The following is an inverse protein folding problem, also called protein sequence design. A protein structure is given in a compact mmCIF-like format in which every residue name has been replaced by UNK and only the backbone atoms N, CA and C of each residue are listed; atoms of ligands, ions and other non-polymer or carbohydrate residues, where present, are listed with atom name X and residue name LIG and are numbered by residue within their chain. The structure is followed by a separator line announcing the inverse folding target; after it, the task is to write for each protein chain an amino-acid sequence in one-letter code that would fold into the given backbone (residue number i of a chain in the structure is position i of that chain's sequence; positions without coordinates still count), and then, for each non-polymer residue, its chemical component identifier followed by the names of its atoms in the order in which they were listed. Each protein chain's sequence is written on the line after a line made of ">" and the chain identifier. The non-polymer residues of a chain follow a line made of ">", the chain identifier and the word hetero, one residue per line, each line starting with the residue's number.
data_IF_093210407287
#
_entry.id   IF_093210407287
#
_cell.length_a   1.000
_cell.length_b   1.000
_cell.length_c   1.000
_cell.angle_alpha   90.00
_cell.angle_beta   90.00
_cell.angle_gamma   90.00
#
_symmetry.space_group_name_H-M   'P 1'
#
loop_
_entity.id
_entity.type
_entity.pdbx_description
1 polymer ?
#
# COMPACT_ATOMS: atom_id res chain seq x y z
N UNK A 1 -10.09 8.14 6.32
CA UNK A 1 -9.77 7.24 6.59
C UNK A 1 -7.98 6.76 6.04
N UNK A 2 -7.82 5.86 7.23
CA UNK A 2 -6.20 6.02 6.54
C UNK A 2 -6.23 3.90 6.51
N UNK A 3 -5.56 3.52 4.92
CA UNK A 3 -6.42 2.46 4.14
C UNK A 3 -5.06 2.10 3.66
N UNK A 4 -4.41 0.51 4.38
CA UNK A 4 -3.64 0.31 3.67
C UNK A 4 -3.88 -0.86 2.32
N UNK A 5 -3.23 -0.88 1.31
CA UNK A 5 -3.88 -1.12 0.17
C UNK A 5 -2.58 -2.43 -0.76
N UNK A 6 -2.71 -3.43 -0.71
CA UNK A 6 -1.34 -4.16 -0.86
C UNK A 6 -1.60 -5.46 -2.22
N UNK A 7 -1.25 -5.81 -2.62
CA UNK A 7 -1.13 -7.36 -3.18
C UNK A 7 -0.02 -8.40 -3.12
N UNK A 8 -0.38 -9.84 -2.28
CA UNK A 8 0.50 -10.30 -2.31
C UNK A 8 0.08 -11.64 -2.60
N UNK A 9 1.43 -12.75 -2.42
CA UNK A 9 1.21 -14.21 -2.59
C UNK A 9 1.01 -14.33 -1.18
N UNK A 10 0.16 -15.78 -1.40
CA UNK A 10 -0.40 -16.40 -0.50
C UNK A 10 0.15 -16.72 1.14
N UNK A 11 2.01 -16.56 0.92
CA UNK A 11 2.65 -16.46 1.64
C UNK A 11 3.20 -15.07 2.63
N UNK A 12 2.21 -13.93 1.62
CA UNK A 12 3.00 -12.69 2.18
C UNK A 12 3.86 -12.15 1.70
N UNK A 13 4.39 -12.80 0.67
CA UNK A 13 5.35 -12.01 -0.27
C UNK A 13 4.24 -11.14 -1.17
N UNK A 14 5.21 -9.64 -1.07
CA UNK A 14 5.10 -8.50 -1.93
C UNK A 14 5.84 -7.79 -2.72
N UNK A 15 7.49 -8.45 -2.30
CA UNK A 15 8.52 -8.06 -3.67
C UNK A 15 9.66 -9.11 -4.12
N UNK A 16 10.04 -8.82 -5.11
CA UNK A 16 11.20 -9.88 -5.28
C UNK A 16 12.49 -9.20 -6.55
N UNK A 17 13.25 -8.88 -6.14
CA UNK A 17 14.07 -7.91 -6.67
C UNK A 17 14.03 -6.25 -6.97
N UNK A 18 13.23 -5.92 -6.50
CA UNK A 18 12.65 -4.47 -6.29
C UNK A 18 11.57 -4.26 -7.10
N UNK A 19 10.97 -5.66 -7.44
CA UNK A 19 9.29 -5.02 -7.88
C UNK A 19 8.44 -5.93 -7.11
N UNK A 20 7.13 -6.21 -8.33
CA UNK A 20 6.41 -7.27 -7.45
C UNK A 20 6.50 -8.48 -8.47
N UNK A 21 6.66 -9.71 -7.21
CA UNK A 21 7.08 -10.70 -7.66
C UNK A 21 6.12 -11.75 -8.40
N UNK A 22 5.15 -11.12 -9.12
CA UNK A 22 4.29 -11.51 -10.38
C UNK A 22 4.72 -10.64 -11.03
N UNK A 23 3.85 -11.35 -12.71
CA UNK A 23 4.43 -10.65 -13.80
C UNK A 23 2.73 -9.13 -13.96
N UNK A 24 3.16 -8.40 -14.65
CA UNK A 24 2.11 -7.31 -14.93
C UNK A 24 0.39 -8.05 -14.74
N UNK A 25 -0.39 -8.02 -13.81
CA UNK A 25 -1.94 -8.20 -13.62
C UNK A 25 -2.53 -6.46 -14.18
N UNK A 26 -3.18 -6.38 -15.28
CA UNK A 26 -3.69 -5.11 -15.49
C UNK A 26 -4.85 -4.98 -14.71
N UNK A 27 -5.93 -5.71 -14.26
CA UNK A 27 -7.41 -5.79 -13.51
C UNK A 27 -6.45 -5.51 -11.60
N UNK A 28 -5.52 -5.85 -11.53
CA UNK A 28 -5.04 -5.20 -9.96
C UNK A 28 -4.65 -3.82 -10.16
N UNK A 29 -3.93 -3.19 -11.40
CA UNK A 29 -3.59 -2.35 -11.60
C UNK A 29 -4.64 -1.51 -11.52
N UNK A 30 -5.48 -1.52 -12.01
CA UNK A 30 -6.69 -0.92 -12.25
C UNK A 30 -7.68 -0.69 -10.73
N UNK A 31 -7.96 -1.99 -10.30
CA UNK A 31 -8.39 -2.03 -9.15
C UNK A 31 -7.73 -0.80 -7.92
N UNK A 32 -6.12 -0.95 -8.03
CA UNK A 32 -5.49 0.15 -7.41
C UNK A 32 -6.01 1.63 -8.03
N UNK A 33 -5.71 1.73 -8.89
CA UNK A 33 -5.80 3.15 -9.66
C UNK A 33 -7.45 3.45 -9.13
N UNK A 34 -8.36 2.72 -9.46
CA UNK A 34 -9.85 3.45 -8.66
C UNK A 34 -9.81 3.35 -7.42
N UNK A 35 -9.48 2.61 -6.77
CA UNK A 35 -9.15 3.05 -5.28
C UNK A 35 -8.74 4.33 -4.88
N UNK A 36 -7.59 4.46 -5.15
CA UNK A 36 -6.34 5.79 -5.02
C UNK A 36 -6.44 7.15 -5.74
N UNK A 37 -7.33 7.07 -6.68
CA UNK A 37 -7.30 8.01 -7.56
C UNK A 37 -7.81 9.46 -6.83
N UNK A 38 -7.17 10.22 -6.60
CA UNK A 38 -7.92 12.06 -6.02
C UNK A 38 -7.61 11.68 -4.32
N UNK A 39 -7.09 10.64 -4.12
CA UNK A 39 -6.63 10.34 -2.62
C UNK A 39 -4.92 10.53 -2.15
N UNK A 40 -4.47 10.49 -1.14
CA UNK A 40 -3.06 10.83 -0.70
C UNK A 40 -2.56 8.98 -1.09
N UNK A 41 -1.56 9.19 -1.44
CA UNK A 41 -0.87 7.95 -1.08
C UNK A 41 0.29 7.95 -0.58
N UNK A 42 0.56 6.86 0.47
CA UNK A 42 2.49 7.32 1.39
C UNK A 42 2.93 5.90 0.57
N UNK A 43 4.06 6.35 0.65
CA UNK A 43 5.11 5.29 0.35
C UNK A 43 6.31 5.09 0.74
N UNK A 44 7.29 4.11 0.59
CA UNK A 44 8.47 4.55 1.31
C UNK A 44 9.49 4.51 -0.01
N UNK A 45 10.51 4.51 -0.15
CA UNK A 45 11.35 4.88 -0.92
C UNK A 45 12.03 4.15 -1.83
N UNK A 46 12.12 2.54 -1.24
CA UNK A 46 11.92 1.11 -2.15
C UNK A 46 10.76 1.30 -3.16
N UNK A 47 9.55 1.70 -2.87
CA UNK A 47 8.58 1.94 -3.72
C UNK A 47 8.67 2.70 -4.91
N UNK A 48 9.02 3.83 -4.06
CA UNK A 48 9.40 5.03 -5.06
C UNK A 48 10.42 5.26 -5.92
N UNK A 49 11.85 4.17 -6.14
CA UNK A 49 12.47 3.59 -6.90
C UNK A 49 12.25 2.65 -7.75
N UNK A 50 10.99 2.05 -7.58
CA UNK A 50 10.71 0.66 -8.17
C UNK A 50 10.52 1.50 -9.80
N UNK A 51 11.38 0.95 -10.51
CA UNK A 51 11.17 0.86 -12.03
C UNK A 51 10.07 1.00 -12.70
N UNK A 52 8.89 -0.03 -12.26
CA UNK A 52 7.04 0.03 -12.82
C UNK A 52 6.37 1.22 -12.35
N UNK A 53 6.70 1.92 -11.28
CA UNK A 53 5.96 2.74 -10.83
C UNK A 53 6.17 4.29 -11.69
N UNK A 54 4.61 5.05 -12.12
CA UNK A 54 5.03 6.07 -12.74
C UNK A 54 5.41 6.97 -11.62
N UNK A 55 6.53 8.14 -11.83
CA UNK A 55 6.97 9.13 -10.70
C UNK A 55 6.57 10.43 -11.39
N UNK A 56 5.63 11.07 -10.44
CA UNK A 56 4.36 10.66 -9.39
C UNK A 56 3.77 9.71 -10.33
N UNK A 57 2.93 9.35 -9.36
CA UNK A 57 1.39 9.01 -9.57
C UNK A 57 0.67 9.65 -10.08
N UNK A 58 -0.13 9.90 -11.14
CA UNK A 58 -0.84 10.48 -11.70
C UNK A 58 -2.22 10.70 -10.76
N UNK A 59 -2.70 11.98 -10.53
CA UNK A 59 -4.13 12.96 -10.36
C UNK A 59 -3.95 11.99 -8.78
N UNK A 60 -3.45 11.81 -7.90
CA UNK A 60 -2.37 11.80 -6.33
C UNK A 60 -1.70 12.64 -5.52
N UNK A 61 -1.85 12.66 -4.71
CA UNK A 61 -0.98 13.30 -3.61
C UNK A 61 0.16 12.12 -3.16
N UNK A 62 1.26 12.71 -3.61
CA UNK A 62 2.13 11.53 -3.51
C UNK A 62 3.09 11.87 -2.42
N UNK A 63 3.28 11.09 -1.26
CA UNK A 63 4.17 11.31 -0.33
C UNK A 63 5.36 9.79 0.07
N UNK A 64 6.37 10.30 0.10
CA UNK A 64 7.48 9.03 -0.19
C UNK A 64 7.95 9.86 1.20
N UNK A 65 8.33 8.62 2.00
CA UNK A 65 9.14 8.39 3.41
C UNK A 65 10.48 8.36 3.31
N UNK A 66 11.18 9.39 2.82
CA UNK A 66 12.93 9.18 2.80
C UNK A 66 13.56 10.33 3.94
N UNK A 67 14.99 9.31 4.35
CA UNK A 67 16.20 10.42 5.04
C UNK A 67 16.75 11.34 4.03
N UNK A 68 16.24 10.66 2.50
CA UNK A 68 17.32 11.40 1.64
C UNK A 68 16.26 12.25 0.74
N UNK A 69 16.45 13.67 0.28
CA UNK A 69 15.84 14.23 -0.67
C UNK A 69 15.28 13.72 -1.95
N UNK A 70 13.99 14.50 -2.56
CA UNK A 70 13.50 13.43 -3.17
C UNK A 70 13.28 14.69 -4.23
N UNK A 71 13.95 14.73 -5.50
CA UNK A 71 14.37 15.49 -6.37
C UNK A 71 13.04 15.72 -7.33
N UNK A 72 11.78 15.90 -6.97
CA UNK A 72 10.48 15.89 -7.75
C UNK A 72 9.87 17.17 -6.65
N UNK A 73 9.07 17.87 -7.45
CA UNK A 73 8.67 19.39 -7.04
C UNK A 73 7.33 18.75 -6.25
N UNK A 74 6.62 18.21 -7.11
CA UNK A 74 5.47 17.31 -7.29
C UNK A 74 4.81 16.49 -5.96
N UNK A 75 6.42 15.95 -5.38
CA UNK A 75 5.76 14.90 -4.00
C UNK A 75 6.60 15.40 -2.57
N UNK A 76 5.86 15.12 -1.86
CA UNK A 76 5.76 15.91 -0.50
C UNK A 76 6.80 14.50 0.23
N UNK A 77 7.96 14.89 0.97
CA UNK A 77 9.02 14.15 1.38
C UNK A 77 8.28 13.85 2.86
N UNK A 78 8.26 12.94 3.23
CA UNK A 78 7.70 12.56 4.85
C UNK A 78 8.88 12.21 5.60
N UNK A 79 9.27 12.64 7.18
CA UNK A 79 11.00 12.64 7.64
C UNK A 79 10.39 12.35 9.43
N UNK A 80 11.14 11.40 9.61
CA UNK A 80 11.19 10.63 11.09
C UNK A 80 9.50 9.38 11.21
N UNK A 81 9.13 10.10 12.31
CA UNK A 81 8.44 8.92 12.85
C UNK A 81 7.27 8.49 11.17
N UNK A 82 7.18 7.56 11.06
CA UNK A 82 6.60 6.79 9.86
C UNK A 82 4.61 7.24 10.54
N UNK A 83 4.59 6.26 11.73
CA UNK A 83 3.05 6.18 11.90
C UNK A 83 2.74 8.03 12.54
N UNK A 84 3.59 8.91 12.98
CA UNK A 84 3.06 10.04 13.39
C UNK A 84 2.99 10.91 12.51
N UNK A 85 3.43 10.70 10.92
CA UNK A 85 3.79 11.37 10.18
C UNK A 85 1.98 11.31 9.10
N UNK A 86 2.05 9.92 9.36
CA UNK A 86 0.59 9.14 8.36
C UNK A 86 -0.93 9.66 9.40
N UNK A 87 -1.00 9.94 10.07
CA UNK A 87 -1.43 10.70 11.26
C UNK A 87 -1.82 11.90 10.94
N UNK A 88 -0.68 12.78 11.01
CA UNK A 88 -0.67 14.20 10.90
C UNK A 88 -1.25 14.69 9.16
N UNK A 89 -1.11 13.54 8.47
CA UNK A 89 -1.48 14.16 6.84
C UNK A 89 -3.07 13.56 7.62
N UNK A 90 -3.45 12.87 7.92
CA UNK A 90 -5.00 12.64 7.87
C UNK A 90 -5.67 13.99 8.39
N UNK A 91 -4.87 13.84 9.81
CA UNK A 91 -5.67 15.62 10.34
C UNK A 91 -5.36 16.86 9.57
N UNK A 92 -4.66 16.95 8.38
CA UNK A 92 -4.59 17.74 8.11
C UNK A 92 -5.40 18.03 6.16
N UNK A 93 -5.95 17.01 6.62
CA UNK A 93 -7.05 16.20 4.91
C UNK A 93 -7.95 15.40 5.46
N UNK A 94 -8.63 16.13 6.73
CA UNK A 94 -9.90 15.10 6.77
C UNK A 94 -10.57 14.93 5.91
N UNK A 95 -11.05 15.12 4.80
CA UNK A 95 -12.02 14.66 3.66
C UNK A 95 -11.32 13.66 2.68
N UNK A 96 -9.78 13.37 2.78
CA UNK A 96 -9.41 12.53 1.51
C UNK A 96 -9.51 11.04 2.88
N UNK A 97 -8.86 9.94 1.68
CA UNK A 97 -8.29 9.00 2.75
C UNK A 97 -6.65 9.09 2.44
N UNK A 98 -5.98 8.49 3.51
CA UNK A 98 -4.40 8.29 3.62
C UNK A 98 -4.10 6.41 3.14
N UNK A 99 -3.73 6.62 1.54
CA UNK A 99 -3.32 4.75 1.56
C UNK A 99 -2.29 4.73 1.55
N UNK A 100 -2.06 3.75 2.09
CA UNK A 100 -0.59 3.09 2.46
C UNK A 100 -0.23 2.04 1.38
N UNK A 101 0.37 2.35 0.51
CA UNK A 101 1.26 1.23 -0.76
C UNK A 101 2.17 0.77 -0.97
N UNK A 102 2.97 0.83 0.43
CA UNK A 102 3.91 0.03 0.80
C UNK A 102 5.52 0.69 0.79
N UNK A 103 6.53 0.11 1.14
CA UNK A 103 6.92 -1.36 1.40
C UNK A 103 6.13 -1.51 2.38
N UNK A 104 7.11 -3.20 2.73
CA UNK A 104 7.17 -3.61 3.83
C UNK A 104 7.05 -2.91 5.20
N UNK A 105 7.99 -2.11 5.32
CA UNK A 105 8.59 -1.05 6.53
C UNK A 105 7.82 -0.38 6.42
N UNK A 106 7.25 0.29 5.85
CA UNK A 106 5.33 1.32 5.53
C UNK A 106 4.20 0.32 6.21
N UNK A 107 4.43 -0.47 5.65
CA UNK A 107 2.96 -1.59 6.06
C UNK A 107 2.93 -1.45 7.31
N UNK A 108 4.29 -2.10 7.89
CA UNK A 108 4.43 -2.60 9.21
C UNK A 108 4.54 -1.64 10.73
N UNK A 109 4.91 -0.30 10.02
CA UNK A 109 5.45 0.56 10.76
C UNK A 109 3.33 1.52 11.34
N UNK A 110 2.20 1.03 10.34
CA UNK A 110 1.47 1.78 10.18
C UNK A 110 0.02 0.58 10.28
N UNK A 111 0.24 -0.49 10.69
CA UNK A 111 -0.40 -1.36 10.75
C UNK A 111 -1.87 -0.99 11.85
N UNK A 112 -1.45 -0.79 12.54
CA UNK A 112 -2.20 -0.65 14.35
C UNK A 112 -3.10 0.91 14.39
N UNK A 113 -2.93 1.97 13.26
CA UNK A 113 -4.07 3.03 12.93
C UNK A 113 -4.76 2.40 11.56
N UNK A 114 -4.43 1.95 10.62
CA UNK A 114 -4.76 0.96 9.22
C UNK A 114 -6.61 0.77 9.80
N UNK A 115 -7.55 1.47 9.01
CA UNK A 115 -9.05 1.22 9.31
C UNK A 115 -9.92 0.32 8.62
N UNK A 116 -9.02 -0.07 7.30
CA UNK A 116 -9.29 -0.86 6.19
C UNK A 116 -8.14 -1.41 5.55
N UNK A 117 -8.18 -2.68 5.16
CA UNK A 117 -7.02 -2.75 4.14
C UNK A 117 -7.36 -3.67 3.21
N UNK A 118 -7.50 -3.37 2.05
CA UNK A 118 -7.72 -3.89 0.48
C UNK A 118 -6.49 -4.98 0.40
N UNK A 119 -6.43 -6.26 0.50
CA UNK A 119 -5.90 -7.26 -0.20
C UNK A 119 -6.31 -7.84 -1.58
N UNK A 120 -5.29 -7.46 -2.34
CA UNK A 120 -5.02 -8.53 -3.17
C UNK A 120 -4.28 -9.70 -3.04
N UNK A 121 -5.18 -10.86 -3.36
CA UNK A 121 -4.44 -12.52 -3.05
C UNK A 121 -3.82 -13.03 -4.12
N UNK A 122 -2.99 -13.24 -4.21
CA UNK A 122 -2.52 -13.97 -5.62
C UNK A 122 -2.40 -15.57 -5.19
N UNK A 123 -3.58 -15.96 -6.62
CA UNK A 123 -4.00 -17.98 -6.50
C UNK A 123 -2.50 -18.37 -6.55
N UNK A 124 -1.82 -17.74 -7.71
CA UNK A 124 -0.41 -18.87 -7.89
C UNK A 124 0.40 -18.57 -6.61
N UNK A 125 1.80 -19.33 -7.19
CA UNK A 125 2.68 -19.09 -5.81
C UNK A 125 3.55 -18.39 -6.60
N UNK A 126 4.41 -16.95 -5.98
CA UNK A 126 5.43 -16.62 -6.65
C UNK A 126 6.96 -16.64 -6.10
N UNK A 127 7.79 -17.05 -6.10
CA UNK A 127 9.15 -16.47 -5.68
C UNK A 127 9.30 -14.90 -4.63
N UNK A 128 9.45 -14.46 -3.21
CA UNK A 128 9.60 -13.23 -3.15
C UNK A 128 10.63 -13.31 -2.03
N UNK A 129 11.00 -12.22 -2.11
CA UNK A 129 12.39 -12.10 -1.47
C UNK A 129 12.50 -11.13 -0.55
N UNK A 130 10.79 -9.94 -0.17
CA UNK A 130 10.40 -9.87 0.16
C UNK A 130 9.00 -9.67 1.12
N UNK A 131 8.43 -10.09 2.41
CA UNK A 131 7.66 -10.55 2.82
C UNK A 131 6.75 -9.53 4.14
N UNK A 132 5.73 -9.29 4.02
CA UNK A 132 4.79 -9.02 5.23
C UNK A 132 4.32 -9.89 6.03
N UNK A 133 4.07 -9.79 7.04
CA UNK A 133 3.50 -10.80 8.02
C UNK A 133 1.74 -10.58 8.33
N UNK A 134 0.87 -11.49 7.53
CA UNK A 134 -0.32 -11.07 7.12
C UNK A 134 -0.92 -11.35 8.40
N UNK A 135 -0.69 -12.20 9.35
CA UNK A 135 -1.54 -12.12 10.68
C UNK A 135 -1.25 -11.03 11.15
N UNK A 136 -0.36 -10.16 11.53
CA UNK A 136 -0.06 -9.55 12.22
C UNK A 136 -0.59 -8.15 11.42
N UNK A 137 -0.64 -8.07 10.21
CA UNK A 137 -1.42 -6.75 9.30
C UNK A 137 -3.03 -6.62 9.30
N UNK A 138 -3.47 -8.22 9.18
CA UNK A 138 -4.76 -8.95 10.17
C UNK A 138 -5.26 -8.85 11.04
N UNK A 139 -4.16 -8.44 12.09
CA UNK A 139 -4.63 -8.39 13.39
C UNK A 139 -6.01 -7.39 13.95
N UNK A 140 -6.86 -7.61 14.26
CA UNK A 140 -7.72 -7.01 14.77
C UNK A 140 -8.82 -6.49 13.57
N UNK A 141 -8.72 -7.14 12.51
CA UNK A 141 -9.29 -7.06 11.36
C UNK A 141 -10.20 -8.05 11.21
N UNK A 142 -11.45 -7.60 10.48
CA UNK A 142 -12.40 -8.82 9.98
C UNK A 142 -12.40 -9.11 8.48
N UNK A 143 -12.83 -10.08 7.89
CA UNK A 143 -13.01 -10.03 6.15
C UNK A 143 -14.36 -9.55 6.09
N UNK A 144 -14.48 -8.62 5.39
CA UNK A 144 -15.87 -7.96 5.46
C UNK A 144 -16.57 -8.56 4.18
N UNK A 145 -15.62 -8.55 2.89
CA UNK A 145 -15.88 -9.01 1.45
C UNK A 145 -14.62 -9.73 0.77
N UNK A 146 -15.03 -10.79 -0.08
CA UNK A 146 -14.24 -11.48 -1.20
C UNK A 146 -15.09 -11.64 -2.17
N UNK A 147 -13.91 -10.70 -3.13
CA UNK A 147 -14.37 -11.21 -5.01
C UNK A 147 -13.55 -11.90 -5.66
N UNK A 148 -13.84 -12.58 -6.63
CA UNK A 148 -12.65 -13.40 -7.56
C UNK A 148 -12.20 -12.11 -8.57
N UNK A 149 -11.23 -12.37 -8.76
CA UNK A 149 -10.54 -11.45 -10.10
C UNK A 149 -9.90 -12.29 -10.88
N UNK A 150 -8.96 -11.93 -11.81
CA UNK A 150 -7.97 -12.32 -12.32
C UNK A 150 -6.84 -13.01 -11.80
N UNK A 151 -6.68 -14.54 -11.69
CA UNK A 151 -5.49 -14.61 -10.93
C UNK A 151 -5.84 -14.49 -9.64
N UNK A 152 -6.30 -13.90 -9.10
CA UNK A 152 -6.21 -13.43 -7.59
C UNK A 152 -7.78 -13.33 -7.09
N UNK A 153 -8.15 -12.64 -5.83
CA UNK A 153 -9.02 -12.55 -4.98
C UNK A 153 -8.88 -10.93 -4.33
N UNK A 154 -10.06 -10.31 -4.69
CA UNK A 154 -10.32 -9.40 -3.86
C UNK A 154 -10.73 -9.19 -2.10
N UNK A 155 -9.77 -9.15 -1.06
CA UNK A 155 -10.35 -8.99 0.38
C UNK A 155 -10.51 -7.72 0.78
N UNK A 156 -11.72 -7.42 1.60
CA UNK A 156 -11.88 -6.05 2.38
C UNK A 156 -11.79 -6.38 3.56
N UNK A 157 -10.59 -6.19 4.39
CA UNK A 157 -11.16 -5.95 5.65
C UNK A 157 -10.67 -4.94 6.92
N UNK A 158 -11.89 -5.04 7.44
CA UNK A 158 -12.51 -3.71 8.30
C UNK A 158 -11.63 -3.89 9.69
N UNK A 159 -10.92 -2.94 10.44
CA UNK A 159 -11.16 -3.04 12.01
C UNK A 159 -12.29 -3.36 12.90
N UNK A 160 -12.12 -4.28 13.81
CA UNK A 160 -13.15 -4.07 14.81
C UNK A 160 -13.05 -3.23 15.34
N UNK A 161 -14.42 -3.15 16.04
CA UNK A 161 -14.40 -2.10 17.07
C UNK A 161 -14.75 -2.87 18.67
#
# INVERSE_FOLDING_TARGET
>A
MIISILACTSAGGIGNKGTLPWPKNSEDLKWFKEHTTGQIVVMGRNTWDDKMMPKPLPNRTNCVVSNRLIDNINVRRLKGNIKQEVLNLQAQFPDKNVFIIGGKTIYEHTQDIVEIVYLTRMLKSWGADTKVNLERLLMNHRIKTVKPGTDCTYETWVRQT
#
